data_IF_691636199447
#
_entry.id   IF_691636199447
#
_cell.length_a   1.000
_cell.length_b   1.000
_cell.length_c   1.000
_cell.angle_alpha   90.00
_cell.angle_beta   90.00
_cell.angle_gamma   90.00
#
_symmetry.space_group_name_H-M   'P 1'
#
loop_
_entity.id
_entity.type
_entity.pdbx_description
1 polymer ?
#
# COMPACT_ATOMS: atom_id res chain seq x y z
N UNK A 1 -1.71 -6.05 20.64
CA UNK A 1 -2.20 -7.00 19.45
C UNK A 1 -1.48 -6.64 18.47
N UNK A 2 -0.62 -6.94 17.53
CA UNK A 2 -0.12 -6.52 16.29
C UNK A 2 -0.25 -6.36 15.15
N UNK A 3 -0.29 -5.87 14.14
CA UNK A 3 -0.77 -5.97 12.37
C UNK A 3 0.07 -6.29 12.23
N UNK A 4 1.07 -6.98 12.03
CA UNK A 4 2.74 -7.25 11.56
C UNK A 4 3.23 -8.51 12.32
N UNK A 5 4.37 -9.04 12.19
CA UNK A 5 4.95 -10.33 12.69
C UNK A 5 5.92 -9.14 13.47
N UNK A 6 5.92 -10.37 14.25
CA UNK A 6 7.27 -9.67 15.42
C UNK A 6 8.75 -9.76 15.24
N UNK A 7 9.01 -8.62 15.11
CA UNK A 7 10.66 -8.54 14.46
C UNK A 7 11.57 -9.42 15.19
N UNK A 8 12.70 -9.60 14.43
CA UNK A 8 13.79 -10.50 15.56
C UNK A 8 14.45 -10.07 16.74
N UNK A 9 14.60 -8.92 16.40
CA UNK A 9 15.10 -7.78 17.79
C UNK A 9 13.96 -7.57 18.51
N UNK A 10 12.67 -7.59 18.75
CA UNK A 10 11.52 -7.48 19.59
C UNK A 10 11.51 -8.85 20.32
N UNK A 11 11.87 -10.19 19.54
CA UNK A 11 11.60 -11.38 20.39
C UNK A 11 12.75 -11.60 21.31
N UNK A 12 13.94 -10.87 20.76
CA UNK A 12 15.52 -11.14 21.78
C UNK A 12 15.22 -10.15 23.14
N UNK A 13 14.49 -9.36 22.89
CA UNK A 13 14.24 -8.75 24.34
C UNK A 13 13.20 -9.25 25.40
N UNK A 14 12.57 -9.92 24.64
CA UNK A 14 11.10 -10.86 25.31
C UNK A 14 12.00 -12.37 25.91
N UNK A 15 12.20 -12.70 27.21
CA UNK A 15 12.17 -13.92 27.97
C UNK A 15 10.81 -14.40 27.74
N UNK A 16 10.86 -15.84 27.43
CA UNK A 16 9.94 -16.47 27.31
C UNK A 16 8.71 -16.22 26.62
N UNK A 17 8.71 -15.55 25.63
CA UNK A 17 7.43 -15.00 24.24
C UNK A 17 6.93 -16.44 23.88
N UNK A 18 5.58 -16.09 24.17
CA UNK A 18 4.42 -16.46 23.67
C UNK A 18 3.76 -15.57 22.78
N UNK A 19 3.46 -16.09 21.06
CA UNK A 19 2.62 -15.70 20.38
C UNK A 19 1.73 -16.43 19.82
N UNK A 20 0.43 -15.84 19.75
CA UNK A 20 -0.69 -16.69 19.20
C UNK A 20 -0.81 -15.42 17.97
N UNK A 21 -2.27 -16.25 17.15
CA UNK A 21 -2.05 -15.69 15.68
C UNK A 21 -3.89 -16.12 16.16
N UNK A 22 -4.02 -14.98 16.29
CA UNK A 22 -5.64 -14.07 16.81
C UNK A 22 -6.72 -14.12 15.56
N UNK A 23 -6.21 -14.41 14.19
CA UNK A 23 -7.06 -13.57 13.00
C UNK A 23 -5.92 -13.26 11.55
N UNK A 24 -6.61 -12.96 10.14
CA UNK A 24 -5.61 -13.12 9.46
C UNK A 24 -6.91 -11.53 8.83
N UNK A 25 -6.26 -10.73 8.91
CA UNK A 25 -6.98 -9.67 7.76
C UNK A 25 -6.28 -9.52 6.37
N UNK A 26 -6.99 -8.69 5.34
CA UNK A 26 -6.34 -8.35 4.56
C UNK A 26 -6.17 -6.76 4.12
N UNK A 27 -4.95 -6.42 3.50
CA UNK A 27 -5.12 -4.90 3.46
C UNK A 27 -5.91 -4.66 2.01
N UNK A 28 -6.50 -4.10 2.14
CA UNK A 28 -7.46 -3.13 0.99
C UNK A 28 -6.60 -2.08 0.10
N UNK A 29 -6.47 -1.85 -1.02
CA UNK A 29 -6.82 -0.58 -2.00
C UNK A 29 -7.92 -0.24 -2.14
N UNK A 30 -8.23 1.09 -1.77
CA UNK A 30 -9.63 2.13 -1.64
C UNK A 30 -9.68 3.20 -2.81
N UNK A 31 -10.65 2.87 -3.52
CA UNK A 31 -10.80 4.52 -4.49
C UNK A 31 -11.98 4.89 -4.57
N UNK A 32 -11.95 5.96 -4.43
CA UNK A 32 -13.29 6.53 -5.33
C UNK A 32 -13.67 6.33 -6.68
N UNK A 33 -15.09 5.33 -6.42
CA UNK A 33 -15.57 4.97 -7.27
C UNK A 33 -15.79 5.46 -8.84
N UNK A 34 -16.01 7.04 -8.39
CA UNK A 34 -16.53 8.43 -9.13
C UNK A 34 -14.95 8.57 -9.82
N UNK A 35 -14.13 7.83 -9.67
CA UNK A 35 -12.40 8.40 -10.21
C UNK A 35 -12.75 7.70 -11.63
N UNK A 36 -12.33 8.37 -12.51
CA UNK A 36 -12.54 8.46 -14.28
C UNK A 36 -11.29 6.88 -14.24
N UNK A 37 -10.09 7.25 -13.89
CA UNK A 37 -9.20 5.83 -14.45
C UNK A 37 -9.78 4.58 -14.03
N UNK A 38 -10.75 4.35 -12.55
CA UNK A 38 -11.29 3.12 -12.37
C UNK A 38 -12.18 3.06 -13.27
N UNK A 39 -12.99 3.56 -13.76
CA UNK A 39 -14.40 3.68 -14.58
C UNK A 39 -13.48 3.16 -16.03
N UNK A 40 -12.56 3.67 -16.42
CA UNK A 40 -11.78 3.48 -17.50
C UNK A 40 -11.36 1.97 -17.89
N UNK A 41 -10.44 1.58 -16.74
CA UNK A 41 -10.07 0.08 -16.38
C UNK A 41 -11.13 -0.77 -15.71
N UNK A 42 -12.53 -0.67 -16.02
CA UNK A 42 -13.44 -1.49 -15.59
C UNK A 42 -13.52 -2.04 -13.72
N UNK A 43 -13.10 -1.12 -13.38
CA UNK A 43 -12.85 -1.72 -11.59
C UNK A 43 -11.53 -2.20 -11.25
N UNK A 44 -10.64 -2.43 -12.18
CA UNK A 44 -9.28 -3.12 -12.25
C UNK A 44 -7.88 -2.36 -12.10
N UNK A 45 -7.12 -2.42 -11.06
CA UNK A 45 -5.93 -1.77 -10.92
C UNK A 45 -4.70 -2.90 -11.24
N UNK A 46 -3.65 -2.89 -11.63
CA UNK A 46 -2.46 -3.72 -12.07
C UNK A 46 -1.40 -3.86 -10.63
N UNK A 47 -0.61 -4.25 -10.13
CA UNK A 47 0.51 -4.21 -9.55
C UNK A 47 1.43 -3.26 -9.61
N UNK A 48 1.65 -3.12 -10.94
CA UNK A 48 3.03 -1.92 -11.75
C UNK A 48 1.88 -0.95 -11.16
N UNK A 49 0.90 -0.50 -11.65
CA UNK A 49 0.11 1.19 -11.85
C UNK A 49 0.37 1.34 -10.02
N UNK A 50 -0.57 0.38 -9.11
CA UNK A 50 -0.06 1.05 -7.96
C UNK A 50 1.37 1.02 -7.14
N UNK A 51 2.64 0.35 -7.75
CA UNK A 51 3.70 0.42 -7.24
C UNK A 51 4.36 1.78 -8.29
N UNK A 52 3.96 2.49 -9.30
CA UNK A 52 4.29 3.83 -10.23
C UNK A 52 3.57 4.60 -9.39
N UNK A 53 2.35 4.75 -8.85
CA UNK A 53 1.44 5.80 -8.22
C UNK A 53 2.00 6.23 -6.74
N UNK A 54 2.33 5.17 -5.62
CA UNK A 54 2.78 4.78 -4.47
C UNK A 54 4.12 5.20 -4.38
N UNK A 55 5.01 5.08 -5.29
CA UNK A 55 6.56 5.18 -5.65
C UNK A 55 6.48 7.22 -6.13
N UNK A 56 5.63 7.73 -6.75
CA UNK A 56 5.43 9.07 -7.30
C UNK A 56 6.28 8.87 -8.83
N UNK A 57 6.22 7.79 -9.78
CA UNK A 57 6.53 7.97 -10.76
C UNK A 57 5.66 8.21 -11.67
N UNK A 58 4.22 7.96 -11.29
CA UNK A 58 2.92 8.76 -11.82
C UNK A 58 2.88 9.66 -10.94
N UNK A 59 2.59 10.92 -10.94
CA UNK A 59 2.68 12.03 -10.49
C UNK A 59 1.14 12.61 -10.74
N UNK A 60 0.40 12.40 -11.96
CA UNK A 60 -0.98 12.68 -12.61
C UNK A 60 -1.52 11.94 -13.17
N UNK A 61 -2.80 12.04 -13.19
CA UNK A 61 -3.95 10.79 -14.33
C UNK A 61 -3.60 10.49 -15.34
N UNK A 62 -3.20 11.69 -16.16
CA UNK A 62 -2.08 11.01 -17.22
C UNK A 62 -1.67 10.52 -17.99
N UNK A 63 -0.42 10.37 -16.59
CA UNK A 63 0.65 9.50 -16.68
C UNK A 63 0.43 7.88 -16.38
N UNK A 64 -1.04 7.78 -16.44
CA UNK A 64 -1.69 6.01 -16.14
C UNK A 64 -2.54 6.58 -17.14
N UNK A 65 -2.89 7.35 -18.38
CA UNK A 65 -3.66 7.21 -19.45
C UNK A 65 -3.71 8.40 -20.32
N UNK A 66 -3.62 8.75 -21.25
CA UNK A 66 -3.27 10.30 -22.03
C UNK A 66 -4.93 10.91 -22.03
N UNK A 67 -5.44 10.00 -22.40
CA UNK A 67 -7.09 10.39 -21.85
C UNK A 67 -7.87 10.97 -20.36
N UNK A 68 -6.95 10.96 -19.65
CA UNK A 68 -7.33 11.13 -18.37
C UNK A 68 -6.56 12.67 -18.22
N UNK A 69 -7.38 13.73 -17.24
CA UNK A 69 -7.21 15.09 -16.68
C UNK A 69 -5.24 15.21 -15.83
N UNK A 70 -4.93 16.15 -16.77
CA UNK A 70 -3.72 16.86 -16.26
C UNK A 70 -3.46 16.87 -14.36
N UNK A 71 -4.04 16.02 -14.03
CA UNK A 71 -4.45 16.57 -12.55
C UNK A 71 -3.51 15.81 -11.62
N UNK A 72 -3.17 16.03 -10.15
CA UNK A 72 -2.14 15.40 -9.58
C UNK A 72 -2.89 14.37 -8.96
N UNK A 73 -2.53 13.31 -8.67
CA UNK A 73 -2.95 11.82 -8.17
C UNK A 73 -2.00 12.46 -6.44
N UNK A 74 -3.08 12.63 -5.85
CA UNK A 74 -3.25 13.00 -4.23
C UNK A 74 -3.40 11.16 -3.74
N UNK A 75 -1.92 10.81 -3.00
CA UNK A 75 -1.71 9.48 -2.32
C UNK A 75 -2.01 9.34 -0.66
N UNK A 76 -2.85 9.22 -0.56
CA UNK A 76 -3.30 9.01 1.67
C UNK A 76 -2.15 7.88 1.98
N UNK A 77 -1.24 7.89 2.49
CA UNK A 77 -0.74 6.78 3.59
C UNK A 77 -1.18 6.82 4.92
N UNK A 78 -0.94 6.08 5.14
CA UNK A 78 -0.71 5.60 7.12
C UNK A 78 0.46 6.18 7.43
N UNK A 79 0.48 6.43 8.61
CA UNK A 79 2.24 7.08 9.10
C UNK A 79 2.82 5.33 9.19
N UNK A 80 4.33 5.56 8.65
CA UNK A 80 5.52 5.14 8.02
C UNK A 80 5.42 4.09 9.13
N UNK A 81 5.12 4.01 10.52
CA UNK A 81 5.52 3.09 11.55
C UNK A 81 3.90 2.11 11.57
N UNK A 82 3.05 2.32 11.24
CA UNK A 82 1.61 1.45 11.13
C UNK A 82 1.98 0.10 10.51
N UNK A 83 1.25 -0.91 10.76
CA UNK A 83 1.49 -2.23 10.22
C UNK A 83 0.89 -2.27 9.02
N UNK A 84 -0.15 -1.45 8.62
CA UNK A 84 -0.48 -1.74 7.17
C UNK A 84 0.94 -1.10 6.09
N UNK A 85 1.38 -0.04 6.53
CA UNK A 85 2.58 0.56 6.05
C UNK A 85 3.30 -0.75 5.76
N UNK A 86 3.61 -1.62 6.52
CA UNK A 86 5.10 -2.44 6.83
C UNK A 86 4.19 -3.75 5.78
N UNK A 87 3.06 -4.17 5.94
CA UNK A 87 2.33 -5.09 4.88
C UNK A 87 2.85 -4.55 3.81
N UNK A 88 2.51 -3.51 3.25
CA UNK A 88 2.28 -2.42 1.89
C UNK A 88 3.67 -2.57 1.31
N UNK A 89 4.79 -2.33 2.25
CA UNK A 89 6.26 -1.78 2.05
C UNK A 89 6.73 -3.55 1.76
N UNK A 90 6.31 -4.56 2.33
CA UNK A 90 6.93 -5.93 2.09
C UNK A 90 6.21 -6.70 1.00
N UNK A 91 5.14 -6.32 0.26
CA UNK A 91 4.58 -7.23 -0.01
C UNK A 91 4.15 -6.27 -1.88
N UNK A 92 3.83 -5.22 -1.56
CA UNK A 92 3.89 -4.65 -2.60
C UNK A 92 5.01 -3.76 -3.13
N UNK A 93 5.31 -2.78 -2.47
CA UNK A 93 6.31 -1.83 -3.04
C UNK A 93 7.49 -2.42 -3.10
N UNK A 94 8.28 -3.79 -2.04
CA UNK A 94 9.26 -3.96 -1.82
C UNK A 94 10.35 -2.98 -1.81
N UNK A 95 11.49 -3.12 -2.47
CA UNK A 95 13.06 -2.50 -2.30
C UNK A 95 12.53 -1.14 -2.66
N UNK A 96 11.37 -0.53 -3.30
CA UNK A 96 10.81 0.99 -3.97
C UNK A 96 10.39 1.69 -3.04
N UNK A 97 10.55 2.66 -2.22
CA UNK A 97 9.98 3.45 -1.11
C UNK A 97 8.90 4.59 -1.51
N UNK A 98 7.60 4.10 -0.82
CA UNK A 98 6.40 5.16 -0.81
C UNK A 98 6.77 6.65 -0.59
N UNK A 99 6.47 7.24 -1.56
CA UNK A 99 6.51 8.59 -1.55
C UNK A 99 6.21 9.32 -0.46
#
# INVERSE_FOLDING_TARGET
MLARDIKDGEKEKIKDLKAFTLGLDALTISVNPQNKFIQLKGGNITKEEIIKIFSGEYKKWSDLDKSLPDEEIVVVTRDLSGGAHEVFQKNIMKDINVR
#
